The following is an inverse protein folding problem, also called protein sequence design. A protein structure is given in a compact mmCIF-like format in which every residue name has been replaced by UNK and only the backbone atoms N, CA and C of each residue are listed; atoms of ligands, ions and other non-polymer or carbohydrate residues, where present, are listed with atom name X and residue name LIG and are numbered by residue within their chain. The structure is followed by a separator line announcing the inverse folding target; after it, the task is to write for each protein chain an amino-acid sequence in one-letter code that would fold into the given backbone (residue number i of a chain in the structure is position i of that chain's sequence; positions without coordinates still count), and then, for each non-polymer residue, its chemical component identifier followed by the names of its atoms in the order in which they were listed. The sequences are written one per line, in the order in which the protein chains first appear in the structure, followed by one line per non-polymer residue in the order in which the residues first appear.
data_IF_261160380693
#
_entry.id   IF_261160380693
#
_cell.length_a   1.000
_cell.length_b   1.000
_cell.length_c   1.000
_cell.angle_alpha   90.00
_cell.angle_beta   90.00
_cell.angle_gamma   90.00
#
_symmetry.space_group_name_H-M   'P 1'
#
loop_
_entity.id
_entity.type
_entity.pdbx_description
1 polymer ?
#
# COMPACT_ATOMS: atom_id res chain seq x y z
N UNK A 1 -10.86 4.60 9.96
CA UNK A 1 -10.22 5.58 9.54
C UNK A 1 -10.01 6.80 9.90
N UNK A 2 -9.29 7.29 10.86
CA UNK A 2 -9.20 8.69 10.89
C UNK A 2 -8.00 9.66 9.93
N UNK A 3 -9.09 10.93 9.56
CA UNK A 3 -8.66 11.70 9.25
C UNK A 3 -9.00 13.45 9.89
N UNK A 4 -7.94 14.07 9.08
CA UNK A 4 -8.38 15.60 9.71
C UNK A 4 -9.72 16.16 8.53
N UNK A 5 -10.43 16.55 9.22
CA UNK A 5 -12.05 17.52 8.65
C UNK A 5 -11.72 19.08 9.34
N UNK A 6 -12.80 19.96 8.50
CA UNK A 6 -12.77 21.12 8.80
C UNK A 6 -13.44 21.74 10.32
N UNK A 7 -12.52 22.36 11.37
CA UNK A 7 -13.65 22.46 12.50
C UNK A 7 -14.94 23.53 11.94
N UNK A 8 -15.79 23.04 12.64
CA UNK A 8 -17.25 23.30 12.45
C UNK A 8 -17.48 24.66 11.94
N UNK A 9 -16.97 25.98 12.88
CA UNK A 9 -17.27 27.13 12.96
C UNK A 9 -16.57 27.46 11.66
N UNK A 10 -15.12 26.76 10.96
CA UNK A 10 -15.16 27.52 9.85
C UNK A 10 -15.43 27.55 8.69
N UNK A 11 -16.18 25.87 8.46
CA UNK A 11 -16.85 25.25 7.91
C UNK A 11 -17.98 26.13 7.51
N UNK A 12 -18.54 27.20 8.40
CA UNK A 12 -20.16 27.37 7.48
C UNK A 12 -18.98 29.40 7.54
N UNK A 13 -17.67 29.62 7.14
CA UNK A 13 -17.19 30.56 6.65
C UNK A 13 -17.43 30.92 5.22
N UNK A 14 -16.41 31.84 4.99
CA UNK A 14 -16.71 31.95 3.46
C UNK A 14 -15.20 31.57 3.22
N UNK A 15 -14.10 31.19 3.97
CA UNK A 15 -13.11 31.03 3.94
C UNK A 15 -13.33 28.91 4.15
N UNK A 16 -14.18 28.97 4.51
CA UNK A 16 -14.38 26.89 4.38
C UNK A 16 -14.05 26.30 3.01
N UNK A 17 -14.37 26.82 1.46
CA UNK A 17 -13.51 26.09 0.20
C UNK A 17 -12.21 26.26 0.18
N UNK A 18 -11.78 27.70 0.50
CA UNK A 18 -10.06 27.70 0.91
C UNK A 18 -9.66 26.44 1.47
N UNK A 19 -10.27 26.52 2.41
CA UNK A 19 -9.43 25.68 3.38
C UNK A 19 -9.48 24.11 3.06
N UNK A 20 -10.58 23.81 2.57
CA UNK A 20 -10.80 22.32 2.27
C UNK A 20 -9.79 22.13 0.76
N UNK A 21 -9.61 22.97 0.15
CA UNK A 21 -8.67 23.10 -0.75
C UNK A 21 -6.79 22.70 -0.47
N UNK A 22 -6.64 23.39 0.84
CA UNK A 22 -5.72 22.96 1.50
C UNK A 22 -5.35 21.74 1.93
N UNK A 23 -6.94 21.37 2.52
CA UNK A 23 -6.28 19.88 3.36
C UNK A 23 -6.63 19.05 2.85
N UNK A 24 -7.18 18.99 1.42
CA UNK A 24 -7.40 18.00 0.03
C UNK A 24 -5.70 17.60 -0.04
N UNK A 25 -4.97 18.40 -0.04
CA UNK A 25 -3.39 18.06 -0.24
C UNK A 25 -2.36 17.92 0.58
N UNK A 26 -3.48 18.36 2.18
CA UNK A 26 -2.44 18.01 2.79
C UNK A 26 -2.67 17.20 3.83
N UNK A 27 -3.78 16.45 3.49
CA UNK A 27 -4.38 15.23 4.70
C UNK A 27 -3.62 14.28 4.82
N UNK A 28 -3.89 13.57 6.21
CA UNK A 28 -3.39 12.03 6.34
C UNK A 28 -4.03 11.48 6.97
N UNK A 29 -4.61 10.03 6.23
CA UNK A 29 -5.38 9.03 6.30
C UNK A 29 -4.41 7.88 7.28
N UNK A 30 -5.49 7.33 8.48
CA UNK A 30 -4.81 5.96 9.21
C UNK A 30 -6.19 5.63 9.32
N UNK A 31 -5.38 4.17 9.27
CA UNK A 31 -5.98 2.90 8.94
C UNK A 31 -5.88 2.41 10.61
N UNK A 32 -7.09 1.89 10.63
CA UNK A 32 -7.01 1.00 11.97
C UNK A 32 -8.54 -0.11 12.24
N UNK A 33 -8.41 -1.39 12.72
CA UNK A 33 -9.14 -1.91 13.02
C UNK A 33 -10.21 -1.63 14.26
N UNK A 34 -9.45 -0.75 14.73
CA UNK A 34 -10.03 -0.33 16.16
C UNK A 34 -10.38 1.36 15.90
N UNK A 35 -11.58 1.98 16.53
CA UNK A 35 -11.90 3.16 16.68
C UNK A 35 -10.77 4.02 17.53
N UNK A 36 -10.43 3.03 18.51
CA UNK A 36 -9.10 3.86 19.51
C UNK A 36 -7.72 4.53 18.92
N UNK A 37 -7.46 3.83 17.83
CA UNK A 37 -6.19 4.44 17.10
C UNK A 37 -5.20 4.35 18.36
N UNK A 38 -4.85 3.07 18.99
CA UNK A 38 -4.02 2.98 19.96
C UNK A 38 -2.55 2.06 19.78
N UNK A 39 -1.62 2.49 20.12
CA UNK A 39 -0.30 1.33 19.86
C UNK A 39 0.14 1.11 21.06
N UNK A 40 0.40 0.17 21.29
CA UNK A 40 1.70 -0.54 22.31
C UNK A 40 2.81 0.00 22.42
N UNK A 41 3.27 0.60 23.53
CA UNK A 41 4.49 1.45 23.89
C UNK A 41 5.10 0.92 25.17
N UNK A 42 5.74 0.52 25.30
CA UNK A 42 6.94 -0.18 26.47
C UNK A 42 7.22 1.65 27.33
N UNK A 43 7.12 1.28 28.73
CA UNK A 43 7.39 2.60 29.28
C UNK A 43 7.69 2.12 31.35
N UNK A 44 9.00 1.91 31.54
CA UNK A 44 9.62 1.34 32.80
C UNK A 44 9.28 0.02 32.48
N UNK A 45 9.41 -0.92 31.96
CA UNK A 45 9.30 -1.94 31.82
C UNK A 45 7.91 -2.66 31.51
N UNK A 46 7.20 -2.05 31.33
CA UNK A 46 5.23 -2.43 31.37
C UNK A 46 4.87 -2.36 29.91
N UNK A 47 3.72 -3.07 29.45
CA UNK A 47 3.31 -2.31 28.22
C UNK A 47 1.86 -1.36 28.11
N UNK A 48 2.06 -0.44 27.56
CA UNK A 48 0.91 0.72 27.85
C UNK A 48 0.52 0.63 26.44
N UNK A 49 -0.97 0.71 26.19
CA UNK A 49 -1.41 1.49 25.20
C UNK A 49 -1.50 3.42 25.14
N UNK A 50 -1.13 3.65 24.55
CA UNK A 50 -1.38 5.10 24.13
C UNK A 50 -1.58 5.48 22.38
N UNK A 51 -2.28 6.66 22.65
CA UNK A 51 -3.13 7.06 21.22
C UNK A 51 -1.65 7.38 20.45
N UNK A 52 -2.21 6.97 19.37
CA UNK A 52 -1.44 7.02 18.08
C UNK A 52 -1.39 8.59 17.69
N UNK A 53 -0.35 9.02 17.67
CA UNK A 53 -0.42 10.54 17.26
C UNK A 53 -0.96 10.70 15.54
N UNK A 54 -1.14 11.49 15.22
CA UNK A 54 -1.90 12.06 13.66
C UNK A 54 -1.29 13.12 13.64
N UNK A 55 -0.53 13.80 12.86
CA UNK A 55 -0.43 14.96 12.33
C UNK A 55 -0.67 15.48 10.80
N UNK A 56 -0.67 16.30 10.28
CA UNK A 56 -0.90 16.75 8.72
C UNK A 56 -0.05 16.37 8.48
N UNK A 57 -0.02 16.37 6.83
CA UNK A 57 1.33 16.31 6.03
C UNK A 57 2.41 17.34 6.25
N UNK A 58 3.24 17.16 6.24
CA UNK A 58 4.65 17.85 5.88
C UNK A 58 5.02 17.98 4.68
N UNK A 59 5.10 19.11 3.66
CA UNK A 59 5.58 18.92 2.64
C UNK A 59 7.18 19.59 2.63
N UNK A 60 7.98 18.21 1.83
CA UNK A 60 9.51 18.08 1.77
C UNK A 60 9.72 19.00 0.55
N UNK A 61 11.24 19.53 0.71
CA UNK A 61 11.59 20.27 -0.33
C UNK A 61 12.05 19.66 -1.60
N UNK A 62 12.30 18.52 -1.33
CA UNK A 62 12.30 17.75 -2.78
C UNK A 62 11.24 17.50 -3.54
N UNK A 63 9.89 17.46 -2.69
CA UNK A 63 8.30 17.15 -3.48
C UNK A 63 8.16 18.02 -3.90
N UNK A 64 9.11 19.55 -4.40
CA UNK A 64 8.62 20.68 -4.59
C UNK A 64 8.59 21.03 -6.59
N UNK A 65 8.76 19.88 -7.15
CA UNK A 65 8.78 19.75 -8.47
C UNK A 65 7.07 19.03 -8.27
N UNK A 66 6.73 18.47 -7.60
CA UNK A 66 5.35 17.92 -7.79
C UNK A 66 4.12 19.02 -7.35
N UNK A 67 4.40 20.27 -6.08
CA UNK A 67 3.84 21.11 -5.80
C UNK A 67 3.92 22.00 -6.82
N UNK A 68 4.42 22.14 -8.22
CA UNK A 68 4.49 22.63 -9.23
C UNK A 68 3.19 21.99 -9.88
N UNK A 69 2.89 20.86 -9.43
CA UNK A 69 1.94 19.72 -10.31
C UNK A 69 0.29 20.18 -9.29
N UNK A 70 0.49 20.19 -8.03
CA UNK A 70 -0.70 20.80 -6.90
C UNK A 70 -1.10 22.18 -7.01
N UNK A 71 -0.68 23.03 -8.00
CA UNK A 71 -1.26 24.35 -8.12
C UNK A 71 -1.30 25.22 -6.57
N UNK A 72 -0.62 24.87 -5.85
CA UNK A 72 -0.37 25.48 -4.70
C UNK A 72 -0.82 27.20 -5.09
N UNK A 73 -1.67 28.01 -4.94
CA UNK A 73 -1.98 29.41 -5.25
C UNK A 73 -1.16 30.00 -4.07
N UNK A 74 -0.34 31.22 -4.84
CA UNK A 74 0.38 32.20 -3.79
C UNK A 74 -0.07 32.63 -2.52
N UNK A 75 -2.20 32.65 -2.25
CA UNK A 75 -2.55 32.56 -1.22
C UNK A 75 -2.23 31.75 -0.43
N UNK A 76 -2.36 30.32 -0.46
CA UNK A 76 -1.98 29.55 0.18
C UNK A 76 -0.77 29.13 0.50
N UNK A 77 0.29 29.62 0.07
CA UNK A 77 1.31 29.48 0.33
C UNK A 77 2.28 30.38 1.67
N UNK A 78 1.52 31.59 1.62
CA UNK A 78 1.35 32.08 2.91
C UNK A 78 1.01 32.06 4.54
N UNK A 79 0.28 30.49 3.71
CA UNK A 79 -0.03 29.58 5.29
C UNK A 79 0.95 28.58 5.77
N UNK A 80 2.18 28.13 4.84
CA UNK A 80 3.09 27.33 5.06
C UNK A 80 4.01 27.93 5.63
N UNK A 81 5.07 27.33 6.76
CA UNK A 81 5.63 28.03 7.68
C UNK A 81 7.26 27.13 7.54
N UNK A 82 8.18 27.46 6.66
CA UNK A 82 9.83 26.67 6.23
C UNK A 82 10.14 26.25 7.73
N UNK A 83 10.27 25.02 7.71
CA UNK A 83 11.16 24.64 9.14
C UNK A 83 12.01 23.71 8.62
N UNK A 84 13.47 23.73 9.32
CA UNK A 84 14.52 22.67 9.50
C UNK A 84 14.40 21.91 10.45
N UNK A 85 14.37 20.42 10.15
CA UNK A 85 14.26 19.16 11.50
C UNK A 85 15.66 18.75 11.26
N UNK A 86 16.16 18.03 12.07
CA UNK A 86 17.50 17.19 12.09
C UNK A 86 17.18 15.91 11.79
N UNK A 87 17.36 15.38 10.83
CA UNK A 87 17.02 13.81 10.87
C UNK A 87 17.85 13.08 10.76
N UNK A 88 18.01 12.64 12.64
CA UNK A 88 18.99 11.26 13.34
C UNK A 88 19.13 10.52 12.04
N UNK A 89 18.21 9.99 11.07
CA UNK A 89 18.57 8.50 10.83
C UNK A 89 19.85 8.93 9.46
N UNK A 90 19.24 10.16 8.90
CA UNK A 90 20.10 10.53 7.40
C UNK A 90 21.14 11.16 8.00
N UNK A 91 20.99 11.65 9.11
CA UNK A 91 22.42 12.57 9.56
C UNK A 91 22.19 13.90 9.21
N UNK A 92 20.81 14.16 8.30
CA UNK A 92 20.96 15.51 7.73
C UNK A 92 19.79 16.42 8.18
N UNK A 93 20.29 17.73 7.88
CA UNK A 93 18.80 18.89 8.02
C UNK A 93 18.10 18.48 6.87
N UNK A 94 16.88 18.46 7.42
CA UNK A 94 15.86 18.23 6.18
C UNK A 94 14.66 19.34 6.41
N UNK A 95 14.44 20.07 5.27
CA UNK A 95 13.16 20.87 5.04
C UNK A 95 12.28 20.69 4.71
N UNK A 96 11.65 21.03 5.53
CA UNK A 96 9.85 21.09 5.31
C UNK A 96 9.00 22.54 5.84
N UNK A 97 8.29 22.02 5.28
CA UNK A 97 6.84 23.03 5.04
C UNK A 97 5.61 22.70 5.79
N UNK A 98 5.19 23.35 7.24
CA UNK A 98 4.19 22.76 8.12
C UNK A 98 3.28 24.22 7.62
N UNK A 99 1.95 23.13 7.96
CA UNK A 99 0.82 24.05 7.82
C UNK A 99 0.70 25.12 9.25
N UNK A 100 0.73 26.26 9.31
CA UNK A 100 0.85 27.68 10.30
C UNK A 100 -0.17 27.13 11.11
N UNK A 101 -1.07 27.04 11.24
CA UNK A 101 -3.15 26.98 11.83
C UNK A 101 -3.22 25.74 12.13
N UNK A 102 -2.55 24.72 12.51
CA UNK A 102 -2.82 23.25 12.45
C UNK A 102 -4.39 23.61 13.40
N UNK A 103 -5.03 24.42 14.16
CA UNK A 103 -6.45 24.62 15.35
C UNK A 103 -7.27 24.37 14.14
N UNK A 104 -7.34 24.72 12.78
CA UNK A 104 -8.26 24.95 11.84
C UNK A 104 -9.07 23.46 11.49
N UNK A 105 -8.19 22.46 11.49
CA UNK A 105 -8.94 21.05 11.50
C UNK A 105 -8.65 20.50 12.58
N UNK A 106 -10.27 19.42 13.03
CA UNK A 106 -10.06 18.36 13.70
C UNK A 106 -10.44 17.14 13.26
N UNK A 107 -9.70 15.77 14.31
CA UNK A 107 -9.45 14.57 14.07
C UNK A 107 -10.99 14.07 13.60
N UNK A 108 -11.32 13.12 12.74
CA UNK A 108 -12.72 13.17 12.67
C UNK A 108 -12.68 11.03 12.46
N UNK A 109 -13.30 10.53 12.81
CA UNK A 109 -13.26 9.43 12.69
C UNK A 109 -14.74 8.39 11.80
N UNK A 110 -14.03 7.91 10.92
CA UNK A 110 -14.93 7.57 9.82
C UNK A 110 -14.81 5.73 9.92
N UNK A 111 -16.33 5.24 10.54
CA UNK A 111 -15.78 3.45 9.69
C UNK A 111 -15.58 3.48 8.59
N UNK A 112 -14.30 2.65 8.06
CA UNK A 112 -13.75 2.00 7.00
C UNK A 112 -13.72 0.70 7.07
N UNK A 113 -14.50 0.19 7.10
CA UNK A 113 -15.15 -1.32 6.92
C UNK A 113 -15.65 -1.98 5.45
N UNK A 114 -14.96 -3.01 4.92
CA UNK A 114 -15.50 -3.43 3.93
C UNK A 114 -17.05 -4.06 3.73
N UNK A 115 -17.91 -2.97 3.87
CA UNK A 115 -19.12 -3.20 4.13
C UNK A 115 -20.15 -4.67 3.26
N UNK A 116 -19.65 -3.75 1.73
CA UNK A 116 -19.82 -4.52 0.62
C UNK A 116 -19.20 -6.03 0.22
N UNK A 117 -20.06 -7.17 -0.14
CA UNK A 117 -19.03 -8.55 -0.29
C UNK A 117 -18.91 -8.01 -1.60
N UNK A 118 -17.32 -8.88 -1.80
CA UNK A 118 -17.08 -9.01 -3.25
C UNK A 118 -17.64 -10.02 -3.88
N UNK A 119 -18.44 -8.99 -5.21
CA UNK A 119 -18.94 -10.24 -6.13
C UNK A 119 -18.44 -11.30 -6.62
N UNK A 120 -18.65 -12.56 -6.00
CA UNK A 120 -18.68 -13.43 -6.55
C UNK A 120 -18.88 -14.20 -7.72
N UNK A 121 -17.87 -14.00 -8.95
CA UNK A 121 -18.92 -15.02 -10.09
C UNK A 121 -18.28 -16.12 -10.14
N UNK A 122 -19.06 -16.96 -9.57
CA UNK A 122 -19.17 -18.52 -9.36
C UNK A 122 -18.67 -19.65 -10.60
N UNK A 123 -18.60 -18.95 -11.80
CA UNK A 123 -18.28 -19.35 -13.26
C UNK A 123 -16.58 -18.97 -13.17
N UNK A 124 -15.99 -17.67 -12.90
CA UNK A 124 -14.90 -17.69 -13.26
C UNK A 124 -14.07 -18.31 -11.61
N UNK A 125 -14.81 -18.18 -10.25
CA UNK A 125 -13.78 -19.09 -9.83
C UNK A 125 -14.11 -20.80 -9.71
N UNK A 126 -15.07 -21.18 -10.76
CA UNK A 126 -15.05 -22.50 -10.99
C UNK A 126 -13.79 -22.70 -11.56
N UNK A 127 -13.90 -21.76 -12.71
CA UNK A 127 -12.15 -22.41 -13.97
C UNK A 127 -10.97 -21.82 -13.25
N UNK A 128 -10.91 -20.84 -12.61
CA UNK A 128 -9.72 -20.76 -11.93
C UNK A 128 -9.40 -21.85 -10.67
N UNK A 129 -10.57 -22.63 -10.32
CA UNK A 129 -9.97 -23.69 -9.97
C UNK A 129 -10.19 -25.15 -10.31
N UNK A 130 -10.57 -25.11 -11.63
CA UNK A 130 -10.20 -26.22 -12.97
C UNK A 130 -8.66 -25.93 -13.19
N UNK A 131 -8.59 -24.81 -13.17
CA UNK A 131 -6.90 -24.10 -13.51
C UNK A 131 -6.01 -24.51 -12.94
N UNK A 132 -6.20 -24.36 -11.33
CA UNK A 132 -5.08 -24.87 -10.15
C UNK A 132 -5.01 -26.15 -10.15
N UNK A 133 -6.31 -26.85 -10.47
CA UNK A 133 -6.03 -28.64 -10.28
C UNK A 133 -5.24 -28.94 -12.03
N UNK A 134 -5.45 -28.28 -12.43
CA UNK A 134 -4.57 -28.65 -13.78
C UNK A 134 -3.42 -28.35 -13.54
N UNK A 135 -2.77 -27.30 -12.75
CA UNK A 135 -1.39 -26.84 -12.39
C UNK A 135 -0.77 -27.38 -11.71
N UNK A 136 -1.48 -28.05 -10.64
CA UNK A 136 -1.38 -28.65 -9.39
C UNK A 136 -0.91 -30.42 -9.93
N UNK A 137 -1.24 -30.80 -10.97
CA UNK A 137 -0.98 -32.59 -11.70
C UNK A 137 0.31 -32.56 -12.21
N UNK A 138 1.22 -33.13 -10.86
CA UNK A 138 2.44 -33.21 -11.46
C UNK A 138 2.56 -33.71 -12.66
N UNK A 139 2.16 -34.51 -13.52
CA UNK A 139 2.57 -34.58 -14.94
C UNK A 139 2.51 -33.44 -16.14
N UNK A 140 1.95 -32.82 -15.78
CA UNK A 140 1.58 -30.94 -16.14
C UNK A 140 2.83 -30.34 -15.93
N UNK A 141 2.83 -30.14 -14.68
CA UNK A 141 4.15 -29.43 -13.92
C UNK A 141 5.36 -29.60 -14.53
N UNK A 142 5.59 -30.69 -14.79
CA UNK A 142 6.88 -31.68 -15.37
C UNK A 142 6.51 -30.83 -16.96
N UNK A 143 6.01 -31.00 -17.80
CA UNK A 143 5.70 -30.60 -18.88
C UNK A 143 6.03 -29.45 -19.28
N UNK A 144 5.23 -28.19 -18.34
CA UNK A 144 5.48 -27.04 -17.93
C UNK A 144 7.28 -26.62 -17.54
N UNK A 145 7.68 -27.26 -16.86
CA UNK A 145 9.27 -27.55 -16.68
C UNK A 145 10.06 -27.35 -17.06
N UNK A 146 9.63 -28.14 -18.14
CA UNK A 146 10.69 -28.54 -19.23
C UNK A 146 10.68 -28.18 -20.31
N UNK A 147 9.28 -28.09 -20.94
CA UNK A 147 9.12 -27.46 -22.42
C UNK A 147 9.13 -25.86 -22.20
N UNK A 148 8.72 -24.92 -20.93
CA UNK A 148 8.47 -23.69 -20.64
C UNK A 148 9.79 -22.56 -20.11
N UNK A 149 9.82 -23.57 -18.77
CA UNK A 149 11.13 -22.97 -17.77
C UNK A 149 12.53 -23.40 -18.52
N UNK A 150 12.77 -24.18 -18.36
CA UNK A 150 13.95 -25.24 -19.48
C UNK A 150 15.30 -25.52 -17.69
N UNK A 151 14.20 -25.73 -16.85
CA UNK A 151 15.02 -25.99 -15.74
C UNK A 151 14.28 -26.45 -14.35
N UNK A 152 14.84 -28.18 -14.68
CA UNK A 152 14.25 -28.74 -13.26
C UNK A 152 14.70 -28.44 -12.31
N UNK A 153 14.09 -28.41 -11.01
CA UNK A 153 14.36 -28.21 -9.86
C UNK A 153 15.16 -29.59 -9.35
N UNK A 154 16.75 -29.18 -8.37
CA UNK A 154 17.17 -30.32 -8.00
C UNK A 154 16.58 -30.85 -6.65
N UNK A 155 16.38 -32.09 -6.02
CA UNK A 155 15.80 -33.25 -5.16
C UNK A 155 16.70 -32.16 -3.91
N UNK A 156 17.75 -31.51 -3.80
CA UNK A 156 18.52 -30.67 -3.05
C UNK A 156 17.34 -29.12 -2.69
N UNK A 157 16.72 -29.08 -3.58
CA UNK A 157 16.27 -27.56 -3.38
C UNK A 157 14.90 -27.58 -3.47
N UNK A 158 14.01 -28.91 -3.49
CA UNK A 158 12.54 -29.11 -2.99
C UNK A 158 12.69 -29.54 -1.11
N UNK A 159 13.99 -30.23 -1.09
CA UNK A 159 14.13 -30.42 0.24
C UNK A 159 14.23 -29.45 1.41
N UNK A 160 15.20 -28.30 0.84
CA UNK A 160 15.43 -27.38 1.53
C UNK A 160 14.20 -26.30 1.65
N UNK A 161 13.35 -26.73 1.11
CA UNK A 161 11.69 -25.83 0.96
C UNK A 161 10.86 -26.72 1.82
N UNK A 162 10.79 -27.89 2.24
CA UNK A 162 10.17 -28.58 3.01
C UNK A 162 9.75 -27.99 4.34
N UNK A 163 8.50 -27.77 4.47
CA UNK A 163 8.18 -27.43 6.25
C UNK A 163 8.33 -25.98 6.28
N UNK A 164 9.03 -25.05 5.93
CA UNK A 164 8.92 -23.86 5.89
C UNK A 164 7.82 -22.69 5.20
N UNK A 165 7.14 -22.11 5.86
CA UNK A 165 6.10 -21.08 5.53
C UNK A 165 6.18 -19.90 4.63
N UNK A 166 7.70 -19.60 4.29
CA UNK A 166 8.04 -18.79 3.45
C UNK A 166 8.36 -19.74 2.01
N UNK A 167 8.17 -20.35 1.96
CA UNK A 167 7.94 -21.78 0.34
C UNK A 167 6.57 -22.69 0.73
N UNK A 168 6.06 -22.51 1.36
CA UNK A 168 4.39 -22.71 1.58
C UNK A 168 3.39 -22.04 0.75
N UNK A 169 3.35 -22.36 -0.66
CA UNK A 169 2.99 -21.46 -1.63
C UNK A 169 3.76 -20.47 -2.20
N UNK A 170 4.17 -20.79 -3.22
CA UNK A 170 4.59 -19.84 -4.35
C UNK A 170 4.23 -20.52 -5.79
N UNK A 171 2.44 -20.68 -5.95
CA UNK A 171 2.51 -21.32 -7.45
C UNK A 171 3.07 -20.15 -8.21
N UNK A 172 2.98 -20.77 -9.57
CA UNK A 172 3.98 -20.07 -10.62
C UNK A 172 3.49 -18.56 -11.18
N UNK A 173 2.38 -18.03 -10.23
CA UNK A 173 2.47 -16.53 -10.16
C UNK A 173 3.27 -15.82 -10.02
N UNK A 174 4.52 -16.37 -9.22
CA UNK A 174 5.64 -15.34 -8.63
C UNK A 174 6.96 -16.39 -9.07
N UNK A 175 6.72 -16.62 -10.27
CA UNK A 175 7.56 -16.63 -11.34
C UNK A 175 7.96 -15.82 -12.42
N UNK A 176 8.68 -15.04 -11.90
CA UNK A 176 9.57 -13.76 -12.70
C UNK A 176 9.25 -14.07 -14.34
N UNK A 177 8.34 -13.42 -15.09
CA UNK A 177 8.19 -13.58 -16.65
C UNK A 177 9.14 -13.37 -17.42
N UNK A 178 10.26 -12.50 -16.58
CA UNK A 178 11.62 -12.12 -17.22
C UNK A 178 12.39 -13.25 -17.49
N UNK A 179 12.31 -14.29 -16.83
CA UNK A 179 12.96 -15.25 -16.50
C UNK A 179 12.28 -16.88 -17.83
N UNK A 180 11.45 -16.54 -18.25
CA UNK A 180 10.91 -17.31 -19.42
C UNK A 180 11.86 -17.25 -20.77
N UNK A 181 12.04 -17.67 -20.87
CA UNK A 181 12.32 -17.97 -22.51
C UNK A 181 11.69 -17.88 -23.91
N UNK A 182 10.70 -18.48 -23.64
CA UNK A 182 9.69 -18.37 -24.74
C UNK A 182 8.44 -17.27 -24.18
N UNK A 183 7.88 -16.62 -25.59
CA UNK A 183 7.00 -15.87 -25.31
C UNK A 183 5.50 -16.32 -25.69
N UNK A 184 4.40 -15.56 -25.07
CA UNK A 184 3.08 -16.02 -24.74
C UNK A 184 2.03 -16.76 -25.80
N UNK A 185 2.66 -16.25 -27.25
CA UNK A 185 2.20 -17.27 -27.96
C UNK A 185 2.80 -18.15 -28.09
N UNK A 186 3.84 -18.55 -28.14
CA UNK A 186 3.96 -19.68 -28.30
C UNK A 186 4.39 -20.91 -26.93
N UNK A 187 3.72 -20.44 -25.45
CA UNK A 187 3.51 -20.59 -24.30
C UNK A 187 1.60 -21.14 -24.93
N UNK A 188 0.88 -20.46 -25.70
CA UNK A 188 -0.24 -20.64 -25.44
C UNK A 188 -0.64 -21.99 -26.64
N UNK A 189 0.39 -22.13 -27.88
CA UNK A 189 0.58 -23.04 -28.91
C UNK A 189 1.01 -24.37 -27.91
N UNK A 190 2.24 -24.05 -27.05
CA UNK A 190 2.28 -25.44 -26.51
C UNK A 190 1.42 -26.60 -25.89
N UNK A 191 0.29 -25.27 -24.98
CA UNK A 191 -0.95 -25.64 -24.33
C UNK A 191 -1.60 -26.36 -24.92
N UNK A 192 -2.30 -25.87 -26.01
CA UNK A 192 -2.85 -26.44 -27.64
C UNK A 192 -2.05 -27.53 -28.10
N UNK A 193 -1.46 -27.88 -27.84
CA UNK A 193 -0.52 -28.86 -28.45
C UNK A 193 -0.39 -30.31 -27.29
N UNK A 194 -0.47 -29.84 -25.93
CA UNK A 194 -0.65 -30.61 -24.99
C UNK A 194 -1.75 -31.36 -24.30
N UNK A 195 -2.52 -30.29 -24.40
CA UNK A 195 -3.95 -30.43 -23.69
C UNK A 195 -5.35 -30.04 -24.40
#
# INVERSE_FOLDING_TARGET
MRFFALRDDIARSKSADFFNQILEKINTYQYSDNRKFLKKKRKRGKKIQVPREQKLHKIIEWQFPKYKKLEFNYKEQIYFVKTEEYNSHRKVFETYYEFRDPWRFVLRVKPYIITHYRPLDLDLERELAQLDKLLDNHKVRGIIQKKIVGRSYGWKDVEKKKGKEKYKYNNLKNNNLSRMKLSASEIASIFEETF
#
